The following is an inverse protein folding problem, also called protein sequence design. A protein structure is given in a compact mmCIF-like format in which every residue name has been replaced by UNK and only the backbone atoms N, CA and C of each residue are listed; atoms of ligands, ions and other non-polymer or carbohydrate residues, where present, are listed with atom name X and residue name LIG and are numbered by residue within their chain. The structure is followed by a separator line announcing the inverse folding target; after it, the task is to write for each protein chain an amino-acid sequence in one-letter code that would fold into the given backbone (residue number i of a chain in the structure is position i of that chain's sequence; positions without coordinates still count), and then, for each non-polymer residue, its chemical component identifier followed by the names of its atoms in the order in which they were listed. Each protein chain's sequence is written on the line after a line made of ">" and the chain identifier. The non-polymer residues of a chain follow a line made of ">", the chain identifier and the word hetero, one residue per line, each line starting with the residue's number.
data_IF_238371928371
#
_entry.id   IF_238371928371
#
_cell.length_a   1.000
_cell.length_b   1.000
_cell.length_c   1.000
_cell.angle_alpha   90.00
_cell.angle_beta   90.00
_cell.angle_gamma   90.00
#
_symmetry.space_group_name_H-M   'P 1'
#
loop_
_entity.id
_entity.type
_entity.pdbx_description
1 polymer ?
#
# COMPACT_ATOMS: atom_id res chain seq x y z
N UNK A 1 -14.84 -13.89 21.16
CA UNK A 1 -14.55 -12.44 20.39
C UNK A 1 -14.36 -11.14 21.01
N UNK A 2 -13.92 -10.16 21.49
CA UNK A 2 -13.74 -9.54 22.34
C UNK A 2 -14.68 -8.17 22.26
N UNK A 3 -15.76 -7.98 22.63
CA UNK A 3 -16.98 -6.80 22.55
C UNK A 3 -16.28 -5.41 22.30
N UNK A 4 -16.91 -4.76 22.02
CA UNK A 4 -16.70 -3.38 21.62
C UNK A 4 -16.24 -2.70 23.05
N UNK A 5 -16.51 -2.75 23.95
CA UNK A 5 -16.01 -2.39 25.22
C UNK A 5 -14.48 -2.88 25.69
N UNK A 6 -14.30 -3.86 25.45
CA UNK A 6 -12.98 -4.59 25.74
C UNK A 6 -11.97 -3.95 24.60
N UNK A 7 -12.17 -3.84 23.48
CA UNK A 7 -11.59 -2.82 22.49
C UNK A 7 -11.10 -1.96 22.74
N UNK A 8 -11.97 -0.88 23.22
CA UNK A 8 -11.99 0.70 23.46
C UNK A 8 -10.61 0.79 24.96
N UNK A 9 -10.88 -0.46 25.93
CA UNK A 9 -9.87 -0.45 26.82
C UNK A 9 -8.58 -0.67 26.42
N UNK A 10 -8.92 -1.77 25.71
CA UNK A 10 -7.30 -2.16 25.23
C UNK A 10 -6.72 -1.08 24.22
N UNK A 11 -7.28 0.05 23.70
CA UNK A 11 -6.82 1.15 22.68
C UNK A 11 -6.45 2.42 24.03
N UNK A 12 -7.22 2.51 25.08
CA UNK A 12 -6.85 3.17 26.29
C UNK A 12 -6.10 2.79 26.55
N UNK A 13 -5.19 1.72 26.71
CA UNK A 13 -3.96 1.32 27.24
C UNK A 13 -2.74 1.14 26.50
N UNK A 14 -3.05 1.14 25.27
CA UNK A 14 -2.02 1.37 24.34
C UNK A 14 -1.94 2.76 24.27
N UNK A 15 -3.13 3.87 24.05
CA UNK A 15 -2.37 5.12 24.00
C UNK A 15 -2.09 5.93 25.60
N UNK A 16 -2.27 5.31 26.67
CA UNK A 16 -1.18 5.41 27.95
C UNK A 16 -0.23 5.27 27.66
N UNK A 17 0.76 3.79 27.05
CA UNK A 17 1.44 3.59 26.86
C UNK A 17 2.41 4.59 25.57
N UNK A 18 1.81 4.40 24.66
CA UNK A 18 2.39 4.86 23.67
C UNK A 18 2.45 6.75 23.47
N UNK A 19 1.18 7.29 24.01
CA UNK A 19 0.75 8.53 24.45
C UNK A 19 -0.47 8.75 22.95
N UNK A 20 -1.18 9.56 22.98
CA UNK A 20 -1.95 10.08 22.34
C UNK A 20 -1.55 10.61 20.64
N UNK A 21 -0.53 11.26 21.24
CA UNK A 21 0.57 11.37 19.86
C UNK A 21 1.42 10.96 18.95
N UNK A 22 1.46 9.31 19.70
CA UNK A 22 2.19 8.82 18.93
C UNK A 22 1.65 7.75 17.63
N UNK A 23 0.59 7.16 18.39
CA UNK A 23 -0.16 6.47 17.03
C UNK A 23 -0.47 7.41 16.10
N UNK A 24 -0.94 8.83 15.85
CA UNK A 24 -1.21 9.51 14.54
C UNK A 24 -0.30 9.49 14.08
N UNK A 25 1.30 9.75 14.83
CA UNK A 25 2.15 10.58 13.98
C UNK A 25 3.11 9.11 13.35
N UNK A 26 3.00 7.68 13.69
CA UNK A 26 3.34 6.57 13.09
C UNK A 26 2.22 6.38 12.02
N UNK A 27 0.95 6.39 11.94
CA UNK A 27 -0.21 6.10 11.11
C UNK A 27 0.14 7.14 9.59
N UNK A 28 0.54 8.31 10.12
CA UNK A 28 0.89 9.22 9.23
C UNK A 28 1.97 9.19 8.27
N UNK A 29 3.07 8.19 8.52
CA UNK A 29 4.09 8.49 8.18
C UNK A 29 4.27 6.80 7.58
N UNK A 30 3.57 5.82 7.85
CA UNK A 30 3.28 4.73 6.90
C UNK A 30 1.94 4.79 6.54
N UNK A 31 1.33 5.67 6.56
CA UNK A 31 0.18 6.10 5.34
C UNK A 31 0.93 6.87 4.39
N UNK A 32 1.96 7.91 4.46
CA UNK A 32 2.67 8.25 3.13
C UNK A 32 3.71 7.40 2.91
N UNK A 33 4.09 6.05 3.10
CA UNK A 33 5.17 4.88 2.54
C UNK A 33 4.31 4.45 1.59
N UNK A 34 2.51 3.92 2.44
CA UNK A 34 2.17 3.37 1.48
C UNK A 34 1.76 3.47 0.06
N UNK A 35 0.98 5.04 0.42
CA UNK A 35 0.66 6.20 -0.43
C UNK A 35 2.18 6.03 -1.90
N UNK A 36 3.06 6.25 -1.18
CA UNK A 36 4.44 5.94 -2.31
C UNK A 36 4.32 4.94 -3.55
N UNK A 37 4.34 3.73 -2.21
CA UNK A 37 4.19 2.65 -2.57
C UNK A 37 3.63 2.55 -3.74
N UNK A 38 2.52 2.72 -3.15
CA UNK A 38 1.47 2.78 -4.53
C UNK A 38 1.78 3.48 -5.82
N UNK A 39 1.91 4.30 -5.62
CA UNK A 39 2.27 5.01 -6.83
C UNK A 39 3.47 4.71 -7.51
N UNK A 40 4.53 3.91 -7.03
CA UNK A 40 5.70 3.54 -8.15
C UNK A 40 5.12 2.40 -8.43
N UNK A 41 4.22 1.49 -8.06
CA UNK A 41 4.16 0.31 -8.73
C UNK A 41 2.42 0.83 -9.98
N UNK A 42 1.87 1.75 -9.17
CA UNK A 42 1.13 2.38 -11.11
C UNK A 42 1.93 2.46 -11.64
N UNK A 43 3.45 3.82 -11.22
CA UNK A 43 4.24 3.66 -12.71
C UNK A 43 4.84 3.24 -13.10
N UNK A 44 4.76 1.91 -12.72
CA UNK A 44 5.71 0.44 -13.60
C UNK A 44 4.96 -0.08 -14.63
N UNK A 45 3.38 -0.28 -13.81
CA UNK A 45 2.22 -1.13 -14.58
C UNK A 45 1.80 -0.04 -15.74
N UNK A 46 1.96 1.45 -16.04
CA UNK A 46 2.00 1.98 -16.98
C UNK A 46 2.70 2.71 -17.80
N UNK A 47 3.88 2.10 -17.63
CA UNK A 47 5.29 2.16 -18.62
C UNK A 47 5.18 0.67 -19.44
N UNK A 48 4.99 0.96 -20.74
CA UNK A 48 5.16 0.04 -21.78
C UNK A 48 6.27 -0.69 -21.47
N UNK A 49 6.22 -1.62 -21.06
CA UNK A 49 7.78 -3.04 -20.83
C UNK A 49 8.18 -3.09 -21.97
N UNK A 50 9.64 -2.28 -22.32
CA UNK A 50 9.98 -2.05 -23.41
C UNK A 50 10.51 -3.70 -24.22
N UNK A 51 10.04 -5.05 -23.63
CA UNK A 51 10.03 -6.40 -23.80
C UNK A 51 8.96 -7.24 -24.40
N UNK A 52 7.81 -6.16 -25.05
CA UNK A 52 7.03 -6.72 -25.96
C UNK A 52 7.85 -7.04 -27.61
N UNK A 53 8.62 -7.89 -27.31
CA UNK A 53 9.28 -8.25 -28.74
C UNK A 53 8.11 -8.73 -29.36
N UNK A 54 7.67 -8.42 -30.51
CA UNK A 54 6.71 -8.82 -31.62
C UNK A 54 7.15 -10.40 -31.95
N UNK A 55 6.51 -11.34 -31.33
CA UNK A 55 6.55 -12.59 -31.36
C UNK A 55 5.02 -13.03 -32.39
N UNK A 56 5.16 -13.23 -33.32
CA UNK A 56 4.00 -13.84 -34.48
C UNK A 56 3.46 -13.04 -35.52
N UNK A 57 3.11 -12.82 -36.30
CA UNK A 57 3.86 -13.62 -37.75
C UNK A 57 3.65 -13.09 -38.86
N UNK A 58 5.16 -12.50 -39.40
CA UNK A 58 5.07 -12.42 -40.91
C UNK A 58 3.87 -13.19 -41.84
N UNK A 59 3.10 -12.79 -42.05
CA UNK A 59 1.97 -12.93 -43.42
C UNK A 59 2.66 -12.70 -44.38
N UNK A 60 3.30 -14.09 -45.18
CA UNK A 60 3.58 -14.18 -46.31
C UNK A 60 2.59 -13.37 -47.37
N UNK A 61 2.76 -12.78 -48.18
CA UNK A 61 1.89 -12.29 -49.36
C UNK A 61 2.02 -12.93 -50.37
N UNK A 62 1.30 -13.80 -50.71
CA UNK A 62 1.14 -14.40 -52.01
C UNK A 62 -0.18 -14.63 -52.31
#
# INVERSE_FOLDING_TARGET
>A
MPGPWELLIFLGIALLLFGGKRIPELMRSLGQSVVEFKKGVKGIEEEPRPDEKPSGTPKPSE
#
